data_IF_083595146555
#
_entry.id   IF_083595146555
#
_cell.length_a   1.000
_cell.length_b   1.000
_cell.length_c   1.000
_cell.angle_alpha   90.00
_cell.angle_beta   90.00
_cell.angle_gamma   90.00
#
_symmetry.space_group_name_H-M   'P 1'
#
loop_
_entity.id
_entity.type
_entity.pdbx_description
1 polymer ?
#
# COMPACT_ATOMS: atom_id res chain seq x y z
N UNK A 1 -8.43 2.36 -2.82
CA UNK A 1 -7.95 1.83 -1.93
C UNK A 1 -7.73 -0.19 -2.10
N UNK A 2 -8.81 -0.89 -1.71
CA UNK A 2 -8.06 -1.96 -1.84
C UNK A 2 -7.65 -2.52 -3.27
N UNK A 3 -7.87 -1.97 -4.51
CA UNK A 3 -7.06 -2.25 -5.64
C UNK A 3 -5.47 -2.23 -4.97
N UNK A 4 -5.38 -1.01 -5.02
CA UNK A 4 -4.08 -0.09 -4.81
C UNK A 4 -3.24 -0.78 -3.65
N UNK A 5 -4.05 -0.98 -2.47
CA UNK A 5 -3.54 -1.99 -1.28
C UNK A 5 -3.03 -3.39 -2.40
N UNK A 6 -3.35 -3.71 -2.72
CA UNK A 6 -2.90 -5.04 -3.65
C UNK A 6 -1.69 -5.26 -4.68
N UNK A 7 -2.03 -4.45 -5.21
CA UNK A 7 -0.77 -3.78 -6.16
C UNK A 7 0.11 -3.90 -5.20
N UNK A 8 0.14 -2.71 -3.84
CA UNK A 8 1.73 -2.34 -3.03
C UNK A 8 2.10 -3.38 -2.65
N UNK A 9 1.08 -4.56 -1.94
CA UNK A 9 1.70 -5.83 -1.69
C UNK A 9 2.10 -7.01 -2.87
N UNK A 10 2.04 -6.73 -3.98
CA UNK A 10 2.37 -7.33 -4.97
C UNK A 10 4.11 -6.88 -5.64
N UNK A 11 3.91 -5.22 -5.53
CA UNK A 11 4.98 -4.66 -5.49
C UNK A 11 6.00 -4.79 -4.62
N UNK A 12 5.78 -4.42 -3.26
CA UNK A 12 6.26 -4.56 -1.86
C UNK A 12 7.20 -6.32 -2.09
N UNK A 13 6.82 -7.40 -2.48
CA UNK A 13 6.97 -8.69 -2.46
C UNK A 13 7.81 -8.65 -3.41
N UNK A 14 7.84 -8.03 -4.68
CA UNK A 14 8.47 -8.52 -5.87
C UNK A 14 9.91 -7.31 -5.17
N UNK A 15 10.08 -6.34 -5.06
CA UNK A 15 11.23 -5.41 -4.64
C UNK A 15 11.68 -6.17 -3.47
N UNK A 16 11.91 -7.15 -2.45
CA UNK A 16 11.77 -7.85 -1.36
C UNK A 16 11.86 -9.49 -1.42
N UNK A 17 12.21 -10.11 -2.34
CA UNK A 17 12.47 -11.74 -2.42
C UNK A 17 12.75 -12.25 -1.29
N UNK A 18 11.82 -13.19 -0.58
CA UNK A 18 12.04 -14.24 0.37
C UNK A 18 11.49 -13.07 2.23
N UNK A 19 11.08 -12.07 1.63
CA UNK A 19 10.62 -11.17 2.84
C UNK A 19 9.53 -11.98 3.33
N UNK A 20 9.49 -12.26 4.86
CA UNK A 20 8.33 -12.53 5.79
C UNK A 20 7.52 -12.23 5.29
N UNK A 21 6.22 -12.96 5.55
CA UNK A 21 4.70 -12.74 5.54
C UNK A 21 3.73 -11.71 6.05
N UNK A 22 4.38 -11.52 7.50
CA UNK A 22 3.90 -10.13 8.51
C UNK A 22 4.60 -9.46 7.87
N UNK A 23 5.14 -8.95 6.94
CA UNK A 23 6.13 -7.58 6.16
C UNK A 23 5.13 -7.06 4.60
N UNK A 24 4.37 -8.75 4.32
CA UNK A 24 3.64 -8.40 2.87
C UNK A 24 2.10 -7.93 3.57
N UNK A 25 1.95 -8.49 4.98
CA UNK A 25 0.64 -8.24 6.00
C UNK A 25 0.53 -6.56 6.05
N UNK A 26 1.68 -6.27 6.39
CA UNK A 26 2.13 -4.54 6.89
C UNK A 26 1.81 -3.85 5.50
N UNK A 27 2.13 -4.48 4.32
CA UNK A 27 2.05 -3.54 3.06
C UNK A 27 0.83 -3.95 2.56
N UNK A 28 -0.30 -4.83 2.73
CA UNK A 28 -1.81 -4.93 2.08
C UNK A 28 -1.85 -3.79 3.42
N UNK A 29 -2.06 -3.57 4.27
CA UNK A 29 -2.73 -2.82 5.01
C UNK A 29 -2.42 -1.24 5.31
N UNK A 30 -1.42 -1.25 4.74
CA UNK A 30 -0.67 0.30 4.84
C UNK A 30 -1.93 1.43 4.48
N UNK A 31 -3.05 1.84 4.07
CA UNK A 31 -4.14 2.44 3.72
C UNK A 31 -4.95 2.31 4.88
N UNK A 32 -4.81 0.90 5.37
CA UNK A 32 -6.30 0.57 6.56
C UNK A 32 -6.24 1.53 7.26
N UNK A 33 -6.02 2.78 7.66
CA UNK A 33 -6.31 3.47 8.45
C UNK A 33 -7.37 4.46 7.73
N UNK A 34 -7.28 4.87 6.59
CA UNK A 34 -8.35 5.21 5.65
C UNK A 34 -9.55 5.00 5.66
N UNK A 35 -9.83 3.95 5.98
CA UNK A 35 -11.02 3.21 5.91
C UNK A 35 -11.70 4.13 7.20
N UNK A 36 -11.26 4.44 7.92
CA UNK A 36 -11.99 5.09 9.23
C UNK A 36 -12.10 7.10 8.97
N UNK A 37 -10.83 7.32 8.05
CA UNK A 37 -10.41 8.91 8.69
C UNK A 37 -11.00 9.40 6.83
N UNK A 38 -11.35 8.37 5.99
CA UNK A 38 -11.24 8.74 4.43
C UNK A 38 -9.78 8.62 3.72
N UNK A 39 -9.77 8.59 2.77
CA UNK A 39 -8.89 8.53 2.13
C UNK A 39 -8.46 10.39 1.51
N UNK A 40 -6.93 10.66 1.66
CA UNK A 40 -7.13 12.07 1.46
C UNK A 40 -5.71 12.03 0.82
N UNK A 41 -5.94 13.17 -0.28
CA UNK A 41 -4.30 13.21 -1.21
C UNK A 41 -3.42 14.03 0.24
N UNK A 42 -2.59 13.58 -0.27
CA UNK A 42 -1.22 13.74 0.45
C UNK A 42 -0.87 15.08 0.26
N UNK A 43 -1.46 16.17 -0.50
CA UNK A 43 -1.12 17.73 0.28
C UNK A 43 -1.87 18.50 0.62
N UNK A 44 -3.26 17.54 1.20
CA UNK A 44 -4.49 18.05 2.19
C UNK A 44 -4.06 17.53 3.48
N UNK A 45 -3.29 15.82 3.43
CA UNK A 45 -2.58 15.69 5.06
C UNK A 45 -1.71 16.69 5.72
N UNK A 46 -0.78 17.37 4.58
CA UNK A 46 -0.12 18.10 4.51
C UNK A 46 -0.87 19.58 5.55
N UNK A 47 -1.68 19.63 5.13
CA UNK A 47 -2.30 20.89 4.98
C UNK A 47 -3.41 21.46 6.70
N UNK A 48 -3.66 19.75 6.93
CA UNK A 48 -4.80 19.96 8.22
C UNK A 48 -3.76 19.63 9.96
N UNK A 49 -2.96 19.79 9.44
CA UNK A 49 -1.98 19.98 11.05
C UNK A 49 -1.44 18.54 11.99
N UNK A 50 -0.69 18.87 12.92
CA UNK A 50 0.00 17.85 13.39
C UNK A 50 -1.54 16.97 14.05
N UNK A 51 -2.28 17.04 14.73
CA UNK A 51 -3.24 16.60 15.30
C UNK A 51 -3.70 15.37 14.52
N UNK A 52 -3.82 15.23 13.09
CA UNK A 52 -4.34 14.46 12.28
C UNK A 52 -3.12 13.08 11.50
N UNK A 53 -2.07 13.60 11.94
CA UNK A 53 -0.86 12.64 11.77
C UNK A 53 -0.96 11.56 13.40
N UNK A 54 -0.92 12.15 14.41
CA UNK A 54 -1.33 12.09 15.98
C UNK A 54 -2.18 10.66 15.46
N UNK A 55 -3.78 11.33 15.40
CA UNK A 55 -4.56 10.41 15.26
C UNK A 55 -4.41 8.88 13.85
N UNK A 56 -3.74 9.42 12.92
CA UNK A 56 -2.83 8.26 11.57
C UNK A 56 -2.24 7.45 12.28
N UNK A 57 -1.36 7.41 13.33
CA UNK A 57 -0.48 7.03 13.88
C UNK A 57 -1.00 5.89 15.17
N UNK A 58 -2.01 6.51 15.69
CA UNK A 58 -2.73 5.66 16.47
C UNK A 58 -3.87 4.45 16.04
N UNK A 59 -4.19 5.06 15.04
CA UNK A 59 -5.29 3.89 13.97
C UNK A 59 -4.38 3.16 13.23
N UNK A 60 -2.86 3.34 13.01
CA UNK A 60 -2.07 2.33 12.08
C UNK A 60 -1.61 1.38 13.40
N UNK A 61 -0.80 1.73 14.56
CA UNK A 61 -0.60 1.21 15.55
C UNK A 61 -1.46 0.22 15.90
N UNK A 62 -3.11 0.72 16.31
CA UNK A 62 -4.23 -0.36 16.27
C UNK A 62 -4.34 -1.36 15.33
N UNK A 63 -4.83 -1.08 14.03
CA UNK A 63 -4.38 -2.02 13.02
C UNK A 63 -3.53 -2.96 13.06
N UNK A 64 -2.21 -2.50 13.03
CA UNK A 64 -1.19 -3.45 13.69
C UNK A 64 -0.99 -4.66 14.30
N UNK A 65 -1.21 -3.83 15.83
CA UNK A 65 -1.92 -4.67 16.92
C UNK A 65 -2.51 -5.92 16.83
N UNK A 66 -3.55 -5.33 16.04
CA UNK A 66 -4.97 -6.21 15.86
C UNK A 66 -4.82 -7.47 14.82
N UNK A 67 -3.58 -7.75 13.92
CA UNK A 67 -3.08 -8.16 13.55
C UNK A 67 -1.72 -8.54 13.73
N UNK A 68 -1.22 -8.99 14.65
CA UNK A 68 -0.40 -9.44 15.34
C UNK A 68 1.39 -8.85 14.71
N UNK A 69 1.19 -7.74 14.58
CA UNK A 69 2.29 -7.00 13.68
C UNK A 69 2.65 -5.74 14.77
N UNK A 70 3.81 -5.36 14.58
CA UNK A 70 4.71 -4.55 16.26
C UNK A 70 3.39 -3.08 15.62
N UNK A 71 2.72 -2.39 16.96
CA UNK A 71 2.55 -1.25 16.74
C UNK A 71 3.12 -0.09 15.72
N UNK A 72 4.77 -0.14 15.76
CA UNK A 72 5.60 0.86 15.02
C UNK A 72 6.30 -0.23 13.88
N UNK A 73 6.04 0.03 12.91
CA UNK A 73 7.22 -1.37 12.10
C UNK A 73 8.73 -0.59 11.72
N UNK A 74 9.56 -1.77 12.08
CA UNK A 74 10.79 -1.27 11.57
C UNK A 74 11.38 -0.33 10.76
N UNK A 75 11.75 1.05 10.55
CA UNK A 75 11.71 1.97 9.71
C UNK A 75 12.20 1.22 8.33
N UNK A 76 13.07 0.36 8.12
CA UNK A 76 13.21 -0.03 6.73
C UNK A 76 11.93 -0.81 6.10
N UNK A 77 11.09 -1.17 6.97
CA UNK A 77 9.87 -2.55 6.32
C UNK A 77 8.70 -0.87 6.17
N UNK A 78 9.43 0.28 6.62
CA UNK A 78 7.99 2.07 6.49
C UNK A 78 8.45 1.86 5.01
N UNK A 79 9.71 2.20 5.25
CA UNK A 79 10.62 2.72 3.69
C UNK A 79 10.40 2.02 2.39
N UNK A 80 10.14 0.79 2.80
CA UNK A 80 10.33 -0.45 1.74
C UNK A 80 8.66 -0.45 1.10
N UNK A 81 8.22 -0.48 2.12
CA UNK A 81 6.00 -0.34 1.83
C UNK A 81 5.97 1.52 0.99
N UNK A 82 6.62 2.23 1.67
CA UNK A 82 6.17 3.79 1.33
C UNK A 82 6.72 3.68 -0.42
N UNK A 83 8.12 3.02 -0.63
CA UNK A 83 8.38 3.16 -2.35
C UNK A 83 7.43 2.03 -2.89
N UNK A 84 7.21 1.00 -2.45
CA UNK A 84 5.78 0.72 -3.65
C UNK A 84 4.70 1.14 -3.61
N UNK A 85 3.98 1.96 -2.57
CA UNK A 85 2.95 2.76 -2.74
C UNK A 85 3.69 3.64 -3.48
N UNK A 86 4.60 4.44 -3.85
CA UNK A 86 4.88 5.21 -4.85
C UNK A 86 5.30 4.90 -6.27
N UNK A 87 5.48 3.52 -6.36
CA UNK A 87 5.89 2.88 -7.54
C UNK A 87 4.23 2.37 -8.25
N UNK A 88 3.22 2.28 -7.44
CA UNK A 88 1.75 2.01 -7.32
C UNK A 88 1.17 3.67 -7.92
N UNK A 89 1.31 4.15 -7.11
CA UNK A 89 1.10 5.71 -7.41
C UNK A 89 1.27 5.67 -8.94
N UNK A 90 2.74 6.01 -9.75
CA UNK A 90 3.24 6.10 -10.45
C UNK A 90 2.65 5.42 -11.61
N UNK A 91 2.05 3.89 -11.19
CA UNK A 91 1.09 3.25 -12.51
C UNK A 91 0.06 3.35 -12.83
N UNK A 92 -0.59 4.06 -11.48
CA UNK A 92 -1.95 4.69 -11.58
C UNK A 92 -1.85 5.71 -12.56
N UNK A 93 -1.40 6.79 -12.01
CA UNK A 93 -1.11 7.54 -13.02
C UNK A 93 -0.80 8.05 -14.34
N UNK A 94 0.13 6.51 -15.03
CA UNK A 94 0.00 6.39 -16.29
C UNK A 94 -1.04 5.71 -17.15
N UNK A 95 -1.34 5.01 -16.40
CA UNK A 95 -2.30 3.59 -16.58
C UNK A 95 -3.65 4.37 -16.65
N UNK A 96 -4.14 4.71 -15.55
CA UNK A 96 -5.64 5.24 -15.15
C UNK A 96 -6.29 6.51 -14.85
N UNK A 97 -5.08 7.30 -14.77
CA UNK A 97 -5.57 8.90 -14.40
C UNK A 97 -4.86 10.04 -15.34
N UNK A 98 -4.47 8.86 -17.02
CA UNK A 98 -4.14 9.83 -17.87
C UNK A 98 -2.31 10.93 -18.03
N UNK A 99 -1.88 10.81 -16.94
CA UNK A 99 -0.59 11.47 -16.72
C UNK A 99 0.58 10.65 -18.23
N UNK A 100 1.18 11.39 -18.51
CA UNK A 100 2.21 10.82 -19.48
C UNK A 100 3.21 10.38 -18.78
N UNK A 101 3.85 9.45 -18.92
CA UNK A 101 5.13 8.90 -18.22
C UNK A 101 5.92 9.76 -17.73
N UNK A 102 6.30 11.04 -18.51
CA UNK A 102 7.41 12.29 -18.10
C UNK A 102 6.89 13.11 -16.92
N UNK A 103 5.44 12.85 -17.10
CA UNK A 103 4.87 14.07 -16.04
C UNK A 103 4.83 12.93 -14.25
N UNK A 104 4.53 11.48 -14.62
CA UNK A 104 4.74 10.77 -13.66
C UNK A 104 5.96 10.33 -12.59
N UNK A 105 7.14 10.42 -13.79
CA UNK A 105 8.47 9.92 -13.53
C UNK A 105 8.72 11.17 -12.53
N UNK A 106 8.16 12.95 -12.72
CA UNK A 106 8.65 13.78 -12.35
C UNK A 106 7.87 14.01 -10.45
N UNK A 107 6.82 13.27 -10.88
CA UNK A 107 5.79 13.56 -9.86
C UNK A 107 6.40 12.07 -8.71
N UNK A 108 6.39 11.02 -9.28
CA UNK A 108 6.69 10.08 -8.42
C UNK A 108 8.43 8.66 -8.40
N UNK A 109 8.90 10.03 -9.63
CA UNK A 109 10.02 8.90 -9.67
C UNK A 109 10.07 7.64 -10.56
N UNK A 110 11.13 7.66 -11.55
CA UNK A 110 11.39 6.39 -12.40
C UNK A 110 10.97 5.28 -11.95
N UNK A 111 10.16 4.68 -12.02
CA UNK A 111 10.30 2.82 -11.51
C UNK A 111 11.16 1.90 -11.97
N UNK A 112 11.44 1.19 -11.67
CA UNK A 112 12.48 -0.13 -12.13
C UNK A 112 11.91 -0.67 -12.77
N UNK A 113 11.39 -0.85 -14.56
CA UNK A 113 10.97 -1.45 -15.83
C UNK A 113 10.86 -2.97 -15.01
N UNK A 114 11.57 -3.76 -14.22
CA UNK A 114 11.87 -4.69 -13.71
C UNK A 114 10.37 -4.95 -12.86
N UNK A 115 10.12 -4.19 -12.04
CA UNK A 115 9.33 -4.57 -10.97
C UNK A 115 8.21 -4.30 -10.79
N UNK A 116 7.88 -3.39 -12.49
CA UNK A 116 6.37 -3.30 -13.47
C UNK A 116 6.07 -3.98 -14.04
N UNK A 117 7.13 -5.01 -14.70
CA UNK A 117 6.73 -5.48 -15.68
C UNK A 117 5.76 -6.63 -15.49
N UNK A 118 4.84 -6.92 -16.41
CA UNK A 118 3.33 -7.49 -16.75
C UNK A 118 2.50 -7.39 -15.73
N UNK A 119 2.47 -5.74 -14.56
CA UNK A 119 1.78 -5.42 -13.96
C UNK A 119 0.81 -4.74 -14.89
N UNK A 120 -0.67 -4.99 -14.73
CA UNK A 120 -1.79 -4.09 -15.59
C UNK A 120 -2.63 -3.57 -14.32
N UNK A 121 -3.02 -2.33 -14.22
CA UNK A 121 -3.75 -2.03 -13.39
C UNK A 121 -5.49 -2.36 -14.19
N UNK A 122 -5.79 -2.91 -13.58
CA UNK A 122 -7.87 -3.62 -14.15
C UNK A 122 -8.41 -2.57 -13.34
N UNK A 123 -9.51 -1.95 -13.66
CA UNK A 123 -10.93 -1.22 -13.15
C UNK A 123 -12.03 -2.74 -13.00
N UNK A 124 -11.72 -3.05 -11.49
CA UNK A 124 -12.65 -4.22 -11.39
C UNK A 124 -14.23 -3.59 -10.15
N UNK A 125 -14.82 -4.48 -10.75
CA UNK A 125 -16.24 -3.87 -9.42
C UNK A 125 -15.67 -3.82 -7.99
N UNK A 126 -16.62 -3.10 -7.14
CA UNK A 126 -15.49 -3.22 -5.87
C UNK A 126 -16.15 -4.58 -5.21
N UNK A 127 -16.69 -5.46 -5.93
CA UNK A 127 -17.10 -6.66 -5.09
C UNK A 127 -15.91 -7.38 -5.12
N UNK A 128 -15.58 -7.44 -6.45
CA UNK A 128 -14.57 -8.23 -6.75
C UNK A 128 -13.15 -7.96 -6.36
N UNK A 129 -12.81 -6.91 -6.16
CA UNK A 129 -11.60 -6.41 -5.41
C UNK A 129 -11.42 -6.82 -3.85
N UNK A 130 -12.81 -6.31 -3.25
CA UNK A 130 -13.24 -6.22 -1.71
C UNK A 130 -12.75 -8.42 -1.35
N UNK A 131 -13.54 -9.00 -2.23
CA UNK A 131 -13.25 -10.70 -2.33
C UNK A 131 -11.66 -10.30 -2.34
N UNK A 132 -11.30 -10.83 -3.17
CA UNK A 132 -9.46 -10.71 -3.37
C UNK A 132 -9.02 -10.27 -2.25
N UNK A 133 -9.27 -8.83 -1.93
CA UNK A 133 -8.55 -8.18 -0.59
C UNK A 133 -8.78 -9.21 0.72
N UNK A 134 -9.60 -9.47 0.86
CA UNK A 134 -10.33 -10.15 1.91
C UNK A 134 -9.35 -11.85 1.66
N UNK A 135 -9.26 -12.38 0.53
CA UNK A 135 -8.65 -13.63 0.77
C UNK A 135 -7.23 -13.60 0.51
N UNK A 136 -6.60 -12.36 0.33
CA UNK A 136 -5.40 -12.38 0.44
C UNK A 136 -4.62 -12.36 1.98
N UNK A 137 -5.46 -11.40 2.55
CA UNK A 137 -5.43 -11.13 3.94
C UNK A 137 -5.64 -12.34 4.81
N UNK A 138 -6.69 -13.06 4.43
CA UNK A 138 -6.44 -14.26 5.00
C UNK A 138 -5.19 -15.21 5.34
N UNK A 139 -4.80 -15.38 3.56
CA UNK A 139 -3.63 -16.47 3.34
C UNK A 139 -2.74 -15.50 4.02
N UNK A 140 -2.18 -14.50 3.95
CA UNK A 140 -0.99 -13.88 4.61
C UNK A 140 -1.76 -14.30 6.57
N UNK A 141 -2.04 -14.12 6.83
CA UNK A 141 -2.45 -14.58 8.18
C UNK A 141 -2.63 -15.80 8.49
N UNK A 142 -2.79 -17.16 7.74
CA UNK A 142 -2.78 -18.49 7.82
C UNK A 142 -1.02 -18.58 8.04
N UNK A 143 -0.37 -17.65 7.06
CA UNK A 143 1.37 -18.25 6.65
C UNK A 143 1.65 -17.56 8.44
N UNK A 144 1.36 -16.91 9.03
CA UNK A 144 1.35 -15.98 10.24
C UNK A 144 1.16 -17.22 11.68
N UNK A 145 0.22 -18.11 11.40
CA UNK A 145 -0.01 -18.98 12.46
C UNK A 145 0.10 -20.48 12.05
N UNK A 146 1.30 -20.87 11.21
CA UNK A 146 1.95 -21.95 10.81
C UNK A 146 3.34 -21.87 11.81
#
# INVERSE_FOLDING_TARGET
>A
MAEHSLLVEVLFARANPGIAAKWRLAALLHDAPEYVIGDMISPVKAAVGEAYGELDARLTAAVHLRFGLPAVLPAEIKKAIKAADRVSAWMEAVQIAGFTAAEADRLFGKPDAKLIQGLEIRLRPPKEVRAEYTARHSELMATLAA
#
